data_IF_781988630789
#
_entry.id   IF_781988630789
#
_cell.length_a   1.000
_cell.length_b   1.000
_cell.length_c   1.000
_cell.angle_alpha   90.00
_cell.angle_beta   90.00
_cell.angle_gamma   90.00
#
_symmetry.space_group_name_H-M   'P 1'
#
loop_
_entity.id
_entity.type
_entity.pdbx_description
1 polymer ?
#
# COMPACT_ATOMS: atom_id res chain seq x y z
N UNK A 1 -78.00 38.61 30.14
CA UNK A 1 -77.63 37.19 30.15
C UNK A 1 -76.61 37.67 28.80
N UNK A 2 -76.24 36.39 28.72
CA UNK A 2 -75.15 35.84 27.52
C UNK A 2 -74.03 36.40 27.63
N UNK A 3 -72.68 35.68 28.07
CA UNK A 3 -71.66 35.64 28.47
C UNK A 3 -70.40 35.94 27.04
N UNK A 4 -69.56 37.19 26.95
CA UNK A 4 -68.56 37.15 26.30
C UNK A 4 -67.11 36.53 27.23
N UNK A 5 -66.39 35.47 26.69
CA UNK A 5 -65.00 34.82 27.78
C UNK A 5 -64.05 34.69 26.47
N UNK A 6 -63.07 35.87 26.04
CA UNK A 6 -62.38 35.30 24.96
C UNK A 6 -61.08 35.12 25.91
N UNK A 7 -59.70 34.13 25.54
CA UNK A 7 -58.89 33.80 26.30
C UNK A 7 -58.81 32.65 26.98
N UNK A 8 -58.47 31.39 26.51
CA UNK A 8 -57.05 31.47 26.69
C UNK A 8 -56.67 30.44 25.54
N UNK A 9 -56.15 30.80 24.35
CA UNK A 9 -55.21 29.71 23.49
C UNK A 9 -53.65 30.46 23.84
N UNK A 10 -53.22 30.20 24.86
CA UNK A 10 -52.01 29.86 25.24
C UNK A 10 -51.71 28.88 25.92
N UNK A 11 -50.28 28.36 25.46
CA UNK A 11 -49.73 27.19 25.72
C UNK A 11 -50.14 25.95 24.78
N UNK A 12 -50.18 25.59 23.54
CA UNK A 12 -49.65 24.78 22.56
C UNK A 12 -48.57 25.60 21.38
N UNK A 13 -48.07 26.61 21.68
CA UNK A 13 -47.20 27.36 20.97
C UNK A 13 -45.34 27.34 21.17
N UNK A 14 -44.92 26.34 22.21
CA UNK A 14 -43.59 26.38 22.51
C UNK A 14 -42.91 25.12 22.94
N UNK A 15 -41.99 24.63 21.69
CA UNK A 15 -40.69 23.76 21.49
C UNK A 15 -41.51 22.84 20.51
N UNK A 16 -41.26 23.73 19.24
CA UNK A 16 -40.17 22.59 18.30
C UNK A 16 -39.06 22.37 18.55
N UNK A 17 -38.46 21.10 18.82
CA UNK A 17 -37.31 20.86 19.22
C UNK A 17 -36.30 21.29 17.54
N UNK A 18 -35.65 22.16 17.12
CA UNK A 18 -34.76 22.17 16.11
C UNK A 18 -33.68 21.57 16.25
N UNK A 19 -33.94 20.20 15.94
CA UNK A 19 -32.94 18.72 15.61
C UNK A 19 -32.15 18.85 14.26
N UNK A 20 -32.88 19.94 13.78
CA UNK A 20 -31.57 19.81 12.38
C UNK A 20 -30.71 21.17 12.48
N UNK A 21 -29.78 22.02 13.43
CA UNK A 21 -28.15 22.18 13.77
C UNK A 21 -27.54 21.51 14.03
N UNK A 22 -27.89 20.33 15.14
CA UNK A 22 -27.02 19.50 15.66
C UNK A 22 -26.36 18.42 14.77
N UNK A 23 -27.11 18.07 14.06
CA UNK A 23 -27.06 17.11 13.19
C UNK A 23 -25.87 17.38 11.81
N UNK A 24 -26.33 18.76 11.35
CA UNK A 24 -25.62 19.49 10.41
C UNK A 24 -23.94 19.54 11.19
N UNK A 25 -24.30 20.29 12.48
CA UNK A 25 -22.59 20.27 12.60
C UNK A 25 -21.86 18.96 13.32
N UNK A 26 -22.83 18.23 13.56
CA UNK A 26 -21.78 16.76 13.50
C UNK A 26 -21.61 16.47 12.38
N UNK A 27 -22.05 16.04 11.09
CA UNK A 27 -21.63 15.99 9.84
C UNK A 27 -21.03 16.66 9.28
N UNK A 28 -21.00 18.47 9.69
CA UNK A 28 -19.74 18.97 9.27
C UNK A 28 -18.29 18.94 9.87
N UNK A 29 -18.35 18.53 10.93
CA UNK A 29 -17.13 17.72 12.23
C UNK A 29 -16.80 16.58 11.21
N UNK A 30 -17.93 16.05 10.96
CA UNK A 30 -16.99 14.14 11.03
C UNK A 30 -16.58 14.34 8.95
N UNK A 31 -16.99 15.51 8.53
CA UNK A 31 -16.65 15.07 7.14
C UNK A 31 -15.80 16.12 7.12
N UNK A 32 -15.01 16.73 7.90
CA UNK A 32 -14.14 17.73 8.06
C UNK A 32 -12.88 16.47 8.64
N UNK A 33 -12.87 15.86 9.94
CA UNK A 33 -12.19 14.61 10.32
C UNK A 33 -11.80 13.84 8.79
N UNK A 34 -13.02 13.21 8.08
CA UNK A 34 -12.82 12.26 7.01
C UNK A 34 -11.71 13.21 5.93
N UNK A 35 -11.84 13.87 5.64
CA UNK A 35 -11.23 15.18 4.49
C UNK A 35 -9.77 15.80 4.99
N UNK A 36 -9.34 15.12 6.53
CA UNK A 36 -8.03 15.56 7.28
C UNK A 36 -7.52 14.16 7.02
N UNK A 37 -8.01 12.78 7.42
CA UNK A 37 -7.94 11.51 7.03
C UNK A 37 -7.27 11.42 5.49
N UNK A 38 -8.17 11.67 4.34
CA UNK A 38 -8.23 11.23 3.10
C UNK A 38 -6.24 12.50 2.35
N UNK A 39 -6.90 13.67 3.20
CA UNK A 39 -5.41 14.64 2.94
C UNK A 39 -4.08 13.73 3.50
N UNK A 40 -4.21 13.04 4.76
CA UNK A 40 -2.34 12.19 5.30
C UNK A 40 -2.35 11.28 4.42
N UNK A 41 -3.41 10.42 3.82
CA UNK A 41 -3.72 9.31 3.37
C UNK A 41 -3.19 9.52 1.72
N UNK A 42 -3.16 10.74 1.06
CA UNK A 42 -2.87 11.33 -0.16
C UNK A 42 -1.47 11.93 -0.10
N UNK A 43 -0.99 12.70 1.06
CA UNK A 43 0.43 12.94 1.48
C UNK A 43 1.52 11.51 1.34
N UNK A 44 1.01 10.47 2.59
CA UNK A 44 1.68 9.67 2.37
C UNK A 44 1.86 8.40 0.73
N UNK A 45 1.28 8.46 0.24
CA UNK A 45 0.94 8.01 -1.05
C UNK A 45 1.91 8.94 -2.21
N UNK A 46 1.63 10.00 -2.28
CA UNK A 46 2.86 10.78 -3.17
C UNK A 46 4.27 10.76 -2.55
N UNK A 47 4.09 10.43 -1.11
CA UNK A 47 5.50 10.23 -1.20
C UNK A 47 6.30 9.09 -0.72
N UNK A 48 5.55 7.91 -0.36
CA UNK A 48 5.70 6.77 -0.91
C UNK A 48 5.69 6.36 -2.82
N UNK A 49 5.48 6.82 -3.27
CA UNK A 49 5.21 6.63 -5.03
C UNK A 49 6.51 7.28 -5.40
N UNK A 50 6.73 8.72 -4.85
CA UNK A 50 8.15 9.28 -5.02
C UNK A 50 9.12 8.61 -4.37
N UNK A 51 9.08 7.68 -3.18
CA UNK A 51 10.42 7.27 -2.80
C UNK A 51 10.19 6.03 -3.37
N UNK A 52 9.33 5.11 -4.08
CA UNK A 52 9.82 4.17 -4.51
C UNK A 52 10.14 4.37 -6.40
N UNK A 53 9.67 5.63 -7.20
CA UNK A 53 10.43 6.12 -7.87
C UNK A 53 12.12 6.30 -7.79
N UNK A 54 12.74 7.00 -6.46
CA UNK A 54 13.88 7.64 -6.17
C UNK A 54 14.46 6.51 -5.73
N UNK A 55 13.90 5.52 -5.08
CA UNK A 55 15.08 4.46 -4.49
C UNK A 55 14.81 3.54 -5.74
N UNK A 56 15.67 3.34 -6.25
CA UNK A 56 16.07 2.53 -6.98
C UNK A 56 16.57 1.35 -5.60
N UNK A 57 15.57 0.08 -5.64
CA UNK A 57 15.75 -0.75 -4.79
C UNK A 57 16.88 -1.37 -4.76
N UNK A 58 17.53 -1.25 -4.51
CA UNK A 58 18.83 -1.29 -4.21
C UNK A 58 18.94 -3.00 -3.32
N UNK A 59 19.30 -3.56 -4.31
CA UNK A 59 19.43 -5.50 -3.71
C UNK A 59 19.63 -5.07 -2.68
N UNK A 60 19.50 -6.21 -1.76
CA UNK A 60 20.06 -6.01 -0.30
C UNK A 60 22.04 -6.29 -0.59
N UNK A 61 22.35 -5.73 -0.05
CA UNK A 61 23.93 -5.39 -0.34
C UNK A 61 24.26 -7.04 -0.10
N UNK A 62 25.02 -6.98 -1.36
CA UNK A 62 25.10 -8.40 -1.30
C UNK A 62 27.14 -8.74 -2.17
N UNK A 63 28.49 -9.55 -1.17
CA UNK A 63 29.44 -9.28 -2.11
C UNK A 63 29.09 -9.98 -3.49
N UNK A 64 29.93 -9.17 -4.56
CA UNK A 64 30.76 -9.76 -5.64
C UNK A 64 32.01 -10.98 -5.02
N UNK A 65 31.88 -12.05 -5.22
CA UNK A 65 32.69 -13.04 -4.86
C UNK A 65 33.75 -13.34 -6.38
N UNK A 66 35.14 -13.64 -6.47
CA UNK A 66 35.63 -13.92 -7.62
C UNK A 66 35.36 -15.17 -7.74
N UNK A 67 35.88 -15.64 -9.18
CA UNK A 67 35.89 -17.17 -9.59
C UNK A 67 37.21 -17.97 -9.18
N UNK A 68 37.12 -19.17 -8.47
CA UNK A 68 37.93 -19.78 -8.24
C UNK A 68 38.15 -21.37 -9.12
N UNK A 69 39.61 -21.56 -9.58
CA UNK A 69 40.18 -22.67 -10.07
C UNK A 69 39.89 -23.29 -9.06
N UNK A 70 39.06 -25.21 -9.22
CA UNK A 70 39.04 -26.22 -8.48
C UNK A 70 39.41 -27.68 -9.68
N UNK A 71 40.74 -27.64 -9.33
CA UNK A 71 41.46 -28.24 -10.44
C UNK A 71 41.04 -28.31 -12.28
N UNK A 72 40.58 -28.95 -12.78
CA UNK A 72 40.32 -28.73 -14.23
C UNK A 72 39.03 -27.90 -14.53
N UNK A 73 38.34 -27.32 -13.30
CA UNK A 73 37.05 -27.18 -13.21
C UNK A 73 37.19 -25.42 -12.34
N UNK A 74 36.32 -24.86 -12.92
CA UNK A 74 36.05 -23.55 -12.70
C UNK A 74 34.44 -23.67 -11.54
N UNK A 75 34.67 -22.33 -10.07
CA UNK A 75 33.88 -22.75 -9.47
C UNK A 75 33.89 -20.96 -9.31
N UNK A 76 32.54 -20.19 -9.24
CA UNK A 76 31.72 -19.06 -9.25
C UNK A 76 30.73 -19.27 -7.73
N UNK A 77 30.78 -19.04 -6.56
CA UNK A 77 30.00 -18.87 -5.77
C UNK A 77 28.73 -17.99 -5.73
N UNK A 78 27.59 -18.18 -5.94
CA UNK A 78 26.69 -16.28 -5.84
C UNK A 78 26.21 -16.54 -4.20
N UNK A 79 26.17 -15.62 -3.77
CA UNK A 79 25.63 -15.27 -2.03
C UNK A 79 24.13 -14.59 -2.51
N UNK A 80 23.82 -14.41 -3.61
CA UNK A 80 22.31 -13.64 -3.70
C UNK A 80 22.23 -14.53 -5.39
N UNK A 81 20.95 -14.80 -4.90
CA UNK A 81 19.90 -15.72 -5.62
C UNK A 81 19.30 -15.31 -7.04
N UNK A 82 19.09 -13.88 -7.30
CA UNK A 82 18.96 -13.04 -8.49
C UNK A 82 20.29 -13.34 -9.19
N UNK A 83 21.21 -12.78 -9.06
CA UNK A 83 22.53 -13.05 -9.67
C UNK A 83 22.79 -14.51 -10.41
N UNK A 84 22.61 -15.19 -9.16
CA UNK A 84 22.82 -16.98 -9.82
C UNK A 84 21.66 -17.37 -10.65
N UNK A 85 20.24 -16.79 -10.68
CA UNK A 85 19.49 -16.88 -11.67
C UNK A 85 19.93 -16.40 -13.31
N UNK A 86 20.12 -14.85 -12.98
CA UNK A 86 20.30 -14.58 -14.16
C UNK A 86 21.76 -15.04 -14.68
N UNK A 87 22.49 -15.32 -13.86
CA UNK A 87 23.65 -15.98 -14.57
C UNK A 87 23.21 -17.43 -15.46
N UNK A 88 22.71 -18.58 -14.55
CA UNK A 88 21.98 -19.48 -15.21
C UNK A 88 20.90 -19.22 -16.29
N UNK A 89 20.25 -18.19 -16.91
CA UNK A 89 19.60 -17.80 -17.57
C UNK A 89 20.33 -17.79 -18.56
N UNK A 90 21.85 -16.98 -18.28
CA UNK A 90 22.48 -16.88 -19.57
C UNK A 90 23.48 -17.80 -19.81
N UNK A 91 23.64 -18.80 -19.33
CA UNK A 91 24.52 -20.16 -19.57
C UNK A 91 22.98 -20.91 -20.77
N UNK A 92 22.08 -21.16 -20.30
CA UNK A 92 20.73 -21.61 -20.68
C UNK A 92 20.78 -20.92 -22.02
N UNK A 93 20.98 -19.66 -22.21
CA UNK A 93 20.72 -18.66 -23.88
C UNK A 93 21.65 -18.91 -24.34
N UNK A 94 23.39 -19.09 -24.25
CA UNK A 94 24.60 -19.36 -24.55
C UNK A 94 24.64 -21.31 -25.21
N UNK A 95 23.86 -21.72 -24.42
CA UNK A 95 24.20 -23.57 -24.65
C UNK A 95 23.78 -24.04 -26.23
N UNK A 96 24.31 -24.91 -26.21
CA UNK A 96 24.74 -25.10 -28.33
C UNK A 96 23.72 -26.39 -28.55
N UNK A 97 23.70 -27.88 -27.39
CA UNK A 97 23.33 -28.88 -26.84
C UNK A 97 22.60 -29.01 -26.68
N UNK A 98 22.75 -29.03 -25.23
CA UNK A 98 21.93 -29.64 -23.76
C UNK A 98 21.91 -28.55 -23.23
N UNK A 99 20.92 -28.87 -21.77
CA UNK A 99 21.08 -28.32 -20.68
C UNK A 99 20.61 -29.35 -19.43
N UNK A 100 21.21 -29.85 -18.80
CA UNK A 100 21.02 -30.87 -17.32
C UNK A 100 20.66 -29.47 -16.32
N UNK A 101 19.49 -30.36 -15.76
CA UNK A 101 19.12 -29.56 -14.33
C UNK A 101 19.25 -30.09 -13.39
N UNK A 102 19.93 -30.10 -12.61
CA UNK A 102 19.54 -31.25 -11.27
C UNK A 102 18.81 -30.02 -10.13
N UNK A 103 17.86 -30.40 -9.65
CA UNK A 103 16.74 -29.26 -8.65
C UNK A 103 16.05 -30.25 -7.84
N UNK A 104 15.71 -30.22 -6.69
CA UNK A 104 15.34 -30.98 -5.73
C UNK A 104 13.78 -30.55 -6.00
N UNK A 105 13.05 -29.60 -6.23
CA UNK A 105 11.87 -28.73 -6.86
C UNK A 105 11.42 -28.12 -7.75
N UNK A 106 11.21 -28.56 -8.77
CA UNK A 106 10.39 -27.37 -9.94
C UNK A 106 9.02 -26.93 -9.63
N UNK A 107 9.19 -25.47 -9.43
CA UNK A 107 7.68 -24.80 -9.32
C UNK A 107 7.35 -24.38 -10.20
N UNK A 108 5.99 -24.03 -10.78
CA UNK A 108 5.28 -23.16 -11.47
C UNK A 108 4.97 -21.68 -11.89
N UNK A 109 5.35 -21.35 -10.22
CA UNK A 109 5.18 -19.99 -9.97
C UNK A 109 6.48 -19.06 -10.32
#
# INVERSE_FOLDING_TARGET
MQRKRHGVKILAALRKPRRHPIIRILLVLTGLMVLLEAAIIFVLQVITEQRKRHRQEGSFPHPSLDEVQVGDNRLLVYDYGRDLYDAMLAAIDAAQESVYLETYIWKED
#
